data_IF_769211014409
#
_entry.id   IF_769211014409
#
_cell.length_a   1.000
_cell.length_b   1.000
_cell.length_c   1.000
_cell.angle_alpha   90.00
_cell.angle_beta   90.00
_cell.angle_gamma   90.00
#
_symmetry.space_group_name_H-M   'P 1'
#
loop_
_entity.id
_entity.type
_entity.pdbx_description
1 polymer ?
#
# COMPACT_ATOMS: atom_id res chain seq x y z
N UNK A 1 1.77 -23.04 6.14
CA UNK A 1 0.98 -21.57 6.55
C UNK A 1 -0.01 -20.99 5.98
N UNK A 2 -1.26 -21.45 6.55
CA UNK A 2 -2.90 -21.00 6.42
C UNK A 2 -3.13 -19.98 6.07
N UNK A 3 -3.51 -19.06 5.25
CA UNK A 3 -4.24 -17.82 4.60
C UNK A 3 -4.78 -16.60 6.04
N UNK A 4 -3.38 -16.15 6.62
CA UNK A 4 -3.46 -14.56 7.63
C UNK A 4 -3.90 -13.85 6.21
N UNK A 5 -4.09 -13.33 4.83
CA UNK A 5 -4.80 -12.56 4.15
C UNK A 5 -5.80 -12.09 3.99
N UNK A 6 -6.90 -13.05 4.52
CA UNK A 6 -8.50 -12.86 4.72
C UNK A 6 -8.65 -11.66 5.22
N UNK A 7 -8.04 -11.97 6.86
CA UNK A 7 -8.09 -10.32 7.02
C UNK A 7 -7.26 -9.27 6.46
N UNK A 8 -6.45 -9.56 5.67
CA UNK A 8 -5.56 -8.02 5.08
C UNK A 8 -6.62 -7.27 4.47
N UNK A 9 -7.43 -7.80 3.10
CA UNK A 9 -8.08 -7.16 2.32
C UNK A 9 -9.07 -5.74 3.15
N UNK A 10 -9.95 -5.80 3.85
CA UNK A 10 -10.78 -4.83 3.81
C UNK A 10 -10.16 -3.75 4.52
N UNK A 11 -8.60 -3.95 5.60
CA UNK A 11 -8.13 -2.98 6.55
C UNK A 11 -7.26 -2.87 5.12
N UNK A 12 -6.20 -3.09 3.67
CA UNK A 12 -5.91 -2.79 3.72
C UNK A 12 -6.60 -1.86 2.23
N UNK A 13 -8.05 -1.77 1.76
CA UNK A 13 -9.20 -1.58 1.59
C UNK A 13 -8.78 0.33 2.28
N UNK A 14 -9.64 -0.03 3.74
CA UNK A 14 -9.67 1.35 4.13
C UNK A 14 -8.72 2.37 4.37
N UNK A 15 -7.24 1.81 4.64
CA UNK A 15 -6.32 2.31 4.59
C UNK A 15 -6.10 2.96 3.36
N UNK A 16 -5.83 2.58 1.99
CA UNK A 16 -6.20 3.01 0.94
C UNK A 16 -7.03 4.12 0.76
N UNK A 17 -7.94 3.95 1.02
CA UNK A 17 -9.60 4.97 1.13
C UNK A 17 -8.73 6.61 2.24
N UNK A 18 -8.21 6.26 3.04
CA UNK A 18 -7.26 6.90 3.89
C UNK A 18 -6.45 7.50 3.33
N UNK A 19 -5.65 7.27 2.22
CA UNK A 19 -4.51 7.26 1.37
C UNK A 19 -5.18 8.40 0.36
N UNK A 20 -6.15 8.37 -0.12
CA UNK A 20 -7.14 8.89 -1.23
C UNK A 20 -7.63 10.55 -0.58
N UNK A 21 -8.09 10.09 0.61
CA UNK A 21 -8.01 11.54 1.47
C UNK A 21 -6.59 12.65 1.45
N UNK A 22 -5.70 12.10 2.39
CA UNK A 22 -4.75 12.57 2.66
C UNK A 22 -4.16 13.12 1.60
N UNK A 23 -3.75 12.12 0.27
CA UNK A 23 -3.31 12.71 -0.74
C UNK A 23 -4.01 13.75 -1.42
N UNK A 24 -5.40 14.25 -1.43
CA UNK A 24 -6.30 15.18 -2.09
C UNK A 24 -5.64 16.57 -0.70
N UNK A 25 -5.89 15.87 0.18
CA UNK A 25 -5.36 17.46 0.69
C UNK A 25 -4.09 17.95 1.02
N UNK A 26 -3.03 16.70 0.98
CA UNK A 26 -1.41 17.03 0.66
C UNK A 26 -1.26 17.68 -0.87
N UNK A 27 -2.27 17.39 -1.77
CA UNK A 27 -2.09 18.27 -3.19
C UNK A 27 -2.03 19.57 -2.97
N UNK A 28 -3.22 20.19 -2.20
CA UNK A 28 -4.12 21.11 -2.58
C UNK A 28 -3.25 22.17 -1.42
N UNK A 29 -2.51 21.13 0.11
CA UNK A 29 -2.10 22.19 0.65
C UNK A 29 -0.64 22.46 -0.02
N UNK A 30 0.02 21.67 -0.59
CA UNK A 30 1.49 22.49 -1.37
C UNK A 30 0.94 23.08 -2.78
N UNK A 31 0.14 23.06 -3.90
CA UNK A 31 -0.49 24.25 -4.72
C UNK A 31 -0.67 25.39 -3.66
N UNK A 32 -1.08 25.70 -2.64
CA UNK A 32 -1.66 27.07 -2.06
C UNK A 32 -0.53 27.02 -1.10
N UNK A 33 0.50 26.37 -1.10
CA UNK A 33 2.07 26.53 -0.20
C UNK A 33 1.40 26.83 1.18
N UNK A 34 -0.13 26.32 1.83
CA UNK A 34 -0.41 26.18 3.04
C UNK A 34 0.41 25.75 4.21
N UNK A 35 0.03 26.48 5.39
CA UNK A 35 0.54 25.59 6.62
C UNK A 35 -0.10 24.49 6.95
N UNK A 36 0.96 23.14 7.83
CA UNK A 36 -0.01 22.20 8.26
C UNK A 36 0.35 21.29 7.08
N UNK A 37 1.49 21.37 6.13
CA UNK A 37 1.51 20.19 4.87
C UNK A 37 2.59 19.40 6.12
N UNK A 38 3.22 19.76 6.95
CA UNK A 38 4.36 18.96 7.80
C UNK A 38 3.41 17.33 8.80
N UNK A 39 2.23 18.39 9.21
CA UNK A 39 1.53 17.02 9.80
C UNK A 39 0.71 16.52 9.28
N UNK A 40 0.44 16.86 8.04
CA UNK A 40 -0.50 15.84 7.16
C UNK A 40 0.70 15.09 6.19
N UNK A 41 1.60 15.76 6.29
CA UNK A 41 2.77 14.28 5.92
C UNK A 41 3.19 13.42 6.91
N UNK A 42 3.03 13.81 8.05
CA UNK A 42 3.66 12.62 9.39
C UNK A 42 2.20 11.87 9.21
N UNK A 43 0.91 11.85 9.33
CA UNK A 43 -0.44 11.57 9.27
C UNK A 43 -0.03 10.33 7.50
N UNK A 44 0.21 10.73 6.35
CA UNK A 44 0.57 9.85 5.96
C UNK A 44 1.65 8.91 5.42
N UNK A 45 2.68 9.44 6.05
CA UNK A 45 4.16 8.95 6.52
C UNK A 45 3.47 7.13 7.80
N UNK A 46 2.58 8.17 8.23
CA UNK A 46 2.42 6.86 9.67
C UNK A 46 1.33 6.06 8.92
N UNK A 47 0.31 5.86 7.77
CA UNK A 47 -0.36 5.39 7.15
C UNK A 47 0.33 4.58 6.32
N UNK A 48 1.34 4.64 5.67
CA UNK A 48 2.74 3.88 4.98
C UNK A 48 3.24 2.76 5.77
N UNK A 49 3.32 3.47 6.89
CA UNK A 49 4.41 2.54 8.00
C UNK A 49 3.65 1.49 8.18
N UNK A 50 1.92 1.66 8.64
CA UNK A 50 0.68 0.60 8.72
C UNK A 50 0.41 -0.23 7.79
N UNK A 51 0.38 0.36 6.44
CA UNK A 51 0.24 -0.69 5.47
C UNK A 51 0.87 -1.80 5.06
N UNK A 52 2.38 -1.12 5.34
CA UNK A 52 3.69 -2.03 5.20
C UNK A 52 3.97 -3.02 6.09
N UNK A 53 3.41 -2.96 7.24
CA UNK A 53 3.16 -3.44 8.43
C UNK A 53 2.16 -4.80 7.97
N UNK A 54 1.66 -4.11 7.88
CA UNK A 54 0.08 -5.09 7.74
C UNK A 54 0.40 -6.39 6.57
N UNK A 55 1.17 -5.54 5.70
CA UNK A 55 1.67 -6.62 4.47
C UNK A 55 3.22 -6.69 4.43
N UNK A 56 3.62 -7.03 5.45
CA UNK A 56 5.22 -7.31 5.65
C UNK A 56 5.51 -8.78 4.77
N UNK A 57 6.38 -9.28 4.09
CA UNK A 57 6.86 -9.99 3.65
C UNK A 57 5.56 -10.17 2.18
N UNK A 58 4.83 -9.31 1.78
CA UNK A 58 3.89 -9.62 0.80
C UNK A 58 3.73 -8.44 -0.40
N UNK A 59 4.23 -7.25 0.38
CA UNK A 59 4.68 -5.91 -0.74
C UNK A 59 5.84 -5.61 -0.35
N UNK A 60 6.91 -5.39 -1.92
CA UNK A 60 8.13 -4.49 -1.21
C UNK A 60 8.24 -3.67 -2.64
N UNK A 61 7.95 -2.12 -2.25
CA UNK A 61 8.24 -1.15 -3.22
C UNK A 61 9.58 -1.19 -3.20
N UNK A 62 10.21 -0.42 -4.65
CA UNK A 62 11.43 -0.47 -4.78
C UNK A 62 12.11 0.68 -4.08
N UNK A 63 13.22 0.24 -3.14
CA UNK A 63 14.28 1.10 -2.40
C UNK A 63 13.38 1.79 -1.29
N UNK A 64 12.11 1.13 -0.53
CA UNK A 64 10.72 1.41 0.39
C UNK A 64 12.01 2.07 1.11
N UNK A 65 12.97 1.73 2.04
CA UNK A 65 14.10 2.17 3.45
C UNK A 65 14.20 3.78 3.02
N UNK A 66 15.14 3.40 1.82
CA UNK A 66 15.72 4.93 1.35
C UNK A 66 14.77 6.12 1.10
N UNK A 67 13.58 5.51 0.25
CA UNK A 67 12.96 6.74 -0.24
C UNK A 67 12.09 7.70 0.84
N UNK A 68 11.65 5.90 2.07
CA UNK A 68 10.80 6.45 3.64
C UNK A 68 11.68 7.42 3.95
N UNK A 69 13.28 7.10 3.99
CA UNK A 69 14.00 8.25 5.32
C UNK A 69 14.05 9.23 4.16
N UNK A 70 13.99 9.38 2.91
CA UNK A 70 14.49 10.67 2.13
C UNK A 70 13.13 11.29 2.53
N UNK A 71 11.63 10.30 2.89
CA UNK A 71 10.57 11.82 2.51
C UNK A 71 9.91 12.09 4.31
N UNK A 72 10.87 11.14 5.20
CA UNK A 72 10.79 11.81 6.38
C UNK A 72 11.93 12.94 7.23
N UNK A 73 12.80 12.75 6.10
CA UNK A 73 13.62 14.35 6.23
C UNK A 73 13.33 15.45 5.78
N UNK A 74 12.01 15.12 4.47
CA UNK A 74 11.48 16.54 3.84
C UNK A 74 10.62 16.53 3.73
N UNK A 75 9.72 16.62 4.63
CA UNK A 75 8.18 16.47 4.68
C UNK A 75 7.73 17.41 4.47
N UNK A 76 8.35 18.76 4.71
CA UNK A 76 7.75 19.98 4.31
C UNK A 76 8.05 20.00 2.32
N UNK A 77 8.70 18.90 1.93
CA UNK A 77 8.89 19.34 0.30
C UNK A 77 7.91 18.68 -0.61
N UNK A 78 7.32 19.59 -1.84
CA UNK A 78 6.78 18.82 -2.74
C UNK A 78 6.84 17.60 -3.26
N UNK A 79 8.48 17.45 -3.20
CA UNK A 79 9.68 16.35 -3.70
C UNK A 79 9.25 14.76 -2.75
N UNK A 80 9.18 14.78 -1.85
CA UNK A 80 8.59 14.41 -0.66
C UNK A 80 7.56 13.64 -0.58
N UNK A 81 6.16 14.48 -1.02
CA UNK A 81 5.03 14.24 -1.39
C UNK A 81 4.89 13.51 -2.40
N UNK A 82 5.48 14.11 -3.71
CA UNK A 82 5.70 13.12 -4.91
C UNK A 82 6.00 11.56 -5.05
N UNK A 83 7.56 11.65 -4.15
CA UNK A 83 7.90 10.09 -3.62
C UNK A 83 7.39 9.16 -2.69
N UNK A 84 6.26 10.06 -1.85
CA UNK A 84 5.11 8.81 -1.20
C UNK A 84 4.02 8.47 -1.82
N UNK A 85 3.69 9.21 -2.94
CA UNK A 85 2.70 8.98 -4.12
C UNK A 85 3.19 7.90 -4.86
N UNK A 86 4.66 7.97 -5.39
CA UNK A 86 5.39 6.93 -6.04
C UNK A 86 5.05 5.49 -5.19
N UNK A 87 5.01 5.64 -4.10
CA UNK A 87 5.29 4.55 -2.85
C UNK A 87 3.99 3.58 -2.85
N UNK A 88 2.74 4.59 -2.80
CA UNK A 88 2.05 4.01 -2.35
C UNK A 88 1.14 3.54 -3.70
N UNK A 89 1.33 3.81 -4.71
CA UNK A 89 1.28 3.48 -5.93
C UNK A 89 1.94 2.09 -6.61
N UNK A 90 3.31 2.26 -6.27
CA UNK A 90 4.14 0.92 -6.40
C UNK A 90 2.95 -0.43 -5.36
N UNK A 91 2.98 -0.13 -4.19
CA UNK A 91 2.33 -0.97 -3.32
C UNK A 91 0.94 -1.27 -4.19
N UNK A 92 0.33 -0.27 -4.13
CA UNK A 92 -1.48 -0.95 -4.55
C UNK A 92 -1.21 -1.87 -5.94
N UNK A 93 -0.22 -1.41 -6.90
CA UNK A 93 0.26 -2.40 -7.79
C UNK A 93 0.38 -3.43 -7.63
N UNK A 94 1.28 -3.66 -6.33
CA UNK A 94 2.21 -4.81 -6.26
C UNK A 94 1.12 -5.92 -5.18
N UNK A 95 -0.07 -5.22 -4.63
CA UNK A 95 -1.07 -5.70 -4.01
C UNK A 95 -2.08 -6.39 -4.93
N UNK A 96 -2.47 -5.22 -5.73
CA UNK A 96 -3.40 -6.08 -6.22
C UNK A 96 -3.14 -7.35 -7.13
N UNK A 97 -2.12 -7.26 -8.21
CA UNK A 97 -0.91 -8.52 -8.68
C UNK A 97 -0.94 -9.52 -7.59
N UNK A 98 -0.60 -9.42 -6.46
CA UNK A 98 -0.86 -10.46 -5.53
C UNK A 98 -2.37 -11.57 -5.16
N UNK A 99 -2.87 -10.15 -4.93
CA UNK A 99 -4.83 -10.79 -4.75
C UNK A 99 -4.64 -11.06 -6.05
N UNK A 100 -4.76 -10.72 -7.22
CA UNK A 100 -5.02 -11.93 -8.24
C UNK A 100 -4.60 -13.34 -8.40
N UNK A 101 -3.29 -13.40 -8.53
CA UNK A 101 -1.97 -14.81 -8.10
C UNK A 101 -3.30 -15.63 -7.09
N UNK A 102 -3.15 -15.15 -5.87
CA UNK A 102 -3.71 -16.08 -4.60
C UNK A 102 -5.08 -16.68 -5.40
N UNK A 103 -6.11 -15.85 -6.06
CA UNK A 103 -7.24 -16.24 -6.04
C UNK A 103 -7.09 -17.29 -7.65
N UNK A 104 -6.29 -17.31 -8.66
CA UNK A 104 -5.83 -18.25 -9.47
C UNK A 104 -5.49 -19.57 -8.86
N UNK A 105 -4.32 -19.62 -8.01
CA UNK A 105 -4.17 -20.73 -7.15
C UNK A 105 -5.04 -21.07 -6.53
N UNK A 106 -6.14 -20.58 -5.95
CA UNK A 106 -7.42 -21.18 -5.21
C UNK A 106 -7.93 -22.22 -6.22
N UNK A 107 -8.43 -21.52 -7.40
CA UNK A 107 -9.15 -21.61 -8.66
C UNK A 107 -8.59 -23.27 -9.26
N UNK A 108 -7.32 -22.95 -9.64
CA UNK A 108 -6.48 -24.44 -9.94
C UNK A 108 -6.56 -25.66 -8.87
N UNK A 109 -6.10 -25.50 -7.82
CA UNK A 109 -6.49 -26.10 -6.28
C UNK A 109 -7.95 -27.10 -6.97
N UNK A 110 -8.94 -26.22 -6.28
CA UNK A 110 -10.17 -26.70 -6.59
C UNK A 110 -10.97 -27.66 -7.66
N UNK A 111 -9.80 -26.82 -9.15
CA UNK A 111 -10.01 -27.95 -10.37
C UNK A 111 -9.31 -28.86 -10.33
N UNK A 112 -7.99 -28.75 -9.49
CA UNK A 112 -6.88 -30.55 -9.61
C UNK A 112 -7.70 -31.65 -8.41
N UNK A 113 -8.46 -30.51 -7.20
CA UNK A 113 -8.96 -31.56 -6.43
C UNK A 113 -10.27 -32.40 -6.74
N UNK A 114 -11.07 -31.72 -8.34
CA UNK A 114 -12.12 -32.59 -8.57
C UNK A 114 -11.37 -33.26 -9.50
N UNK A 115 -10.94 -33.68 -10.31
CA UNK A 115 -10.00 -34.38 -10.82
C UNK A 115 -9.62 -35.64 -10.67
N UNK A 116 -9.22 -36.04 -9.20
CA UNK A 116 -8.40 -37.07 -8.35
C UNK A 116 -9.47 -37.71 -7.93
N UNK A 117 -10.96 -37.43 -7.78
CA UNK A 117 -12.79 -38.38 -6.91
C UNK A 117 -12.77 -39.29 -7.75
N UNK A 118 -12.40 -39.44 -9.13
CA UNK A 118 -12.73 -40.28 -9.97
C UNK A 118 -12.15 -41.61 -10.45
N UNK A 119 -11.30 -42.10 -9.82
CA UNK A 119 -10.00 -42.93 -10.14
C UNK A 119 -10.41 -44.28 -9.27
#
# INVERSE_FOLDING_TARGET
MKHQWKLTDKHVAVLFSRWDELSAALHDLHAERAEGTKELMDEAIALYEELSTLCDGVVEPINQEERLSFVRANRGRFTAYRQLVVLFKEFQKQFAAKRIRSEFEKTDIYRNAATKGDA
#
